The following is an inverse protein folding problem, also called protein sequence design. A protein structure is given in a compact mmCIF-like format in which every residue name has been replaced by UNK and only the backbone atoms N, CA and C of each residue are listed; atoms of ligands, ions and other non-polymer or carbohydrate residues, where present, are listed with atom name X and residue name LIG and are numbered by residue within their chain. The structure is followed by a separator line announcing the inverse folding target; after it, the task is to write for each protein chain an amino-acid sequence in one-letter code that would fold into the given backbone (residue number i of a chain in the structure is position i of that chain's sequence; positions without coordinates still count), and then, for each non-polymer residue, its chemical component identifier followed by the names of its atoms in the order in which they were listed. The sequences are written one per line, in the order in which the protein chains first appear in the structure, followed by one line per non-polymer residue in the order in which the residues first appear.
data_IF_690405310205
#
_entry.id   IF_690405310205
#
_cell.length_a   1.000
_cell.length_b   1.000
_cell.length_c   1.000
_cell.angle_alpha   90.00
_cell.angle_beta   90.00
_cell.angle_gamma   90.00
#
_symmetry.space_group_name_H-M   'P 1'
#
loop_
_entity.id
_entity.type
_entity.pdbx_description
1 polymer ?
#
# COMPACT_ATOMS: atom_id res chain seq x y z
N UNK A 1 -67.74 12.50 23.79
CA UNK A 1 -67.14 13.96 22.96
C UNK A 1 -65.72 14.53 23.68
N UNK A 2 -64.83 13.39 22.73
CA UNK A 2 -63.04 14.13 22.35
C UNK A 2 -63.05 13.46 21.26
N UNK A 3 -62.45 14.59 20.12
CA UNK A 3 -61.84 14.24 19.09
C UNK A 3 -60.54 13.62 19.07
N UNK A 4 -59.82 12.68 17.60
CA UNK A 4 -58.86 12.15 17.45
C UNK A 4 -57.66 13.35 17.79
N UNK A 5 -56.84 12.19 18.02
CA UNK A 5 -55.24 12.41 17.38
C UNK A 5 -55.03 11.25 16.58
N UNK A 6 -54.69 11.66 15.31
CA UNK A 6 -53.86 10.96 14.42
C UNK A 6 -52.52 10.53 14.27
N UNK A 7 -52.67 9.50 14.41
CA UNK A 7 -50.84 8.51 14.68
C UNK A 7 -50.39 9.00 13.30
N UNK A 8 -49.47 10.41 13.44
CA UNK A 8 -48.44 10.51 12.96
C UNK A 8 -47.63 9.37 12.31
N UNK A 9 -47.10 8.98 10.53
CA UNK A 9 -45.87 7.72 11.23
C UNK A 9 -44.68 8.00 11.15
N UNK A 10 -43.80 7.74 12.26
CA UNK A 10 -42.78 8.08 13.06
C UNK A 10 -41.80 7.99 11.48
N UNK A 11 -41.04 9.01 11.06
CA UNK A 11 -39.58 8.84 10.75
C UNK A 11 -39.28 8.35 9.59
N UNK A 12 -38.99 8.52 8.45
CA UNK A 12 -38.40 7.54 7.28
C UNK A 12 -37.20 7.24 7.96
N UNK A 13 -37.35 5.88 7.93
CA UNK A 13 -35.69 5.84 7.89
C UNK A 13 -34.88 5.95 7.47
N UNK A 14 -33.63 6.55 7.29
CA UNK A 14 -32.42 6.99 6.33
C UNK A 14 -32.14 5.87 5.41
N UNK A 15 -32.58 6.49 4.23
CA UNK A 15 -31.98 5.23 2.96
C UNK A 15 -30.76 5.32 3.12
N UNK A 16 -30.30 3.59 2.52
CA UNK A 16 -29.02 2.95 2.53
C UNK A 16 -27.69 3.79 1.75
N UNK A 17 -27.25 3.77 2.45
CA UNK A 17 -25.54 4.64 1.79
C UNK A 17 -25.90 3.53 0.78
N UNK A 18 -25.42 4.59 0.01
CA UNK A 18 -25.07 4.02 -1.81
C UNK A 18 -23.80 3.15 -1.80
N UNK A 19 -24.13 2.19 -2.07
CA UNK A 19 -22.71 1.00 -2.35
C UNK A 19 -21.44 1.43 -2.77
N UNK A 20 -20.34 1.70 -1.88
CA UNK A 20 -19.20 2.09 -2.09
C UNK A 20 -18.65 1.68 -3.52
N UNK A 21 -17.96 2.70 -4.60
CA UNK A 21 -18.00 2.02 -5.84
C UNK A 21 -16.67 0.81 -6.01
N UNK A 22 -16.84 -0.04 -6.62
CA UNK A 22 -16.40 -1.08 -6.89
C UNK A 22 -15.21 -0.95 -7.42
N UNK A 23 -13.87 -1.45 -6.66
CA UNK A 23 -12.67 -0.98 -7.27
C UNK A 23 -12.34 -0.91 -8.96
N UNK A 24 -13.31 -2.05 -9.46
CA UNK A 24 -13.55 -1.71 -11.13
C UNK A 24 -13.79 0.05 -11.42
N UNK A 25 -15.27 -0.13 -10.64
CA UNK A 25 -15.55 1.84 -11.25
C UNK A 25 -14.57 2.68 -10.87
N UNK A 26 -13.64 2.51 -9.84
CA UNK A 26 -12.67 3.71 -9.45
C UNK A 26 -11.87 3.71 -10.85
N UNK A 27 -11.12 2.19 -11.05
CA UNK A 27 -10.31 2.40 -12.08
C UNK A 27 -10.52 2.61 -13.35
N UNK A 28 -12.02 3.30 -14.06
CA UNK A 28 -12.09 3.68 -14.84
C UNK A 28 -12.66 5.13 -14.73
N UNK A 29 -12.37 5.41 -13.88
CA UNK A 29 -11.93 6.91 -13.63
C UNK A 29 -10.59 7.61 -13.94
N UNK A 30 -9.67 6.76 -14.30
CA UNK A 30 -8.45 7.13 -14.29
C UNK A 30 -8.29 7.27 -15.64
N UNK A 31 -9.09 8.16 -16.73
CA UNK A 31 -8.75 8.82 -17.67
C UNK A 31 -7.66 9.67 -17.64
N UNK A 32 -6.63 9.38 -18.12
CA UNK A 32 -5.12 10.23 -18.59
C UNK A 32 -4.40 10.02 -17.34
N UNK A 33 -4.20 8.73 -16.50
CA UNK A 33 -2.87 8.45 -15.66
C UNK A 33 -1.91 8.36 -16.31
N UNK A 34 -0.60 9.29 -15.98
CA UNK A 34 0.73 9.39 -16.22
C UNK A 34 1.05 8.32 -16.52
N UNK A 35 2.10 6.97 -17.33
CA UNK A 35 2.20 6.04 -17.34
C UNK A 35 3.45 5.66 -16.38
N UNK A 36 3.19 4.07 -15.78
CA UNK A 36 3.94 3.79 -14.68
C UNK A 36 5.15 2.81 -15.08
N UNK A 37 6.33 3.36 -14.38
CA UNK A 37 7.50 2.62 -14.28
C UNK A 37 7.56 1.21 -13.28
N UNK A 38 7.56 0.38 -13.42
CA UNK A 38 7.38 -1.08 -12.21
C UNK A 38 8.64 -1.76 -12.04
N UNK A 39 9.63 -1.18 -10.79
CA UNK A 39 11.14 -1.72 -10.85
C UNK A 39 10.61 -2.14 -9.52
N UNK A 40 10.95 -3.84 -9.46
CA UNK A 40 11.23 -4.69 -8.12
C UNK A 40 12.45 -4.65 -7.70
N UNK A 41 12.52 -4.73 -6.25
CA UNK A 41 13.71 -5.20 -5.62
C UNK A 41 13.65 -5.89 -4.14
N UNK A 42 14.94 -6.81 -4.80
CA UNK A 42 14.55 -7.99 -3.41
C UNK A 42 16.09 -8.38 -3.44
N UNK A 43 16.65 -8.93 -2.33
CA UNK A 43 18.36 -9.82 -1.47
C UNK A 43 18.62 -10.44 -3.37
N UNK A 44 18.11 -11.27 -4.18
CA UNK A 44 18.62 -12.33 -4.99
C UNK A 44 18.21 -11.52 -6.32
N UNK A 45 17.92 -10.07 -6.69
CA UNK A 45 18.06 -9.13 -7.88
C UNK A 45 19.27 -9.27 -8.16
N UNK A 46 19.86 -9.30 -9.52
CA UNK A 46 21.46 -9.23 -9.88
C UNK A 46 21.39 -7.43 -9.34
N UNK A 47 22.60 -7.20 -9.39
CA UNK A 47 23.08 -5.65 -8.89
C UNK A 47 22.69 -4.75 -9.80
N UNK A 48 22.88 -4.89 -11.72
CA UNK A 48 22.40 -3.85 -12.76
C UNK A 48 21.27 -3.79 -12.53
N UNK A 49 20.65 -4.69 -11.99
CA UNK A 49 18.87 -4.31 -11.94
C UNK A 49 18.36 -3.60 -10.53
N UNK A 50 19.45 -3.60 -9.47
CA UNK A 50 18.97 -3.29 -8.48
C UNK A 50 19.55 -1.87 -8.59
N UNK A 51 20.63 -1.51 -9.57
CA UNK A 51 20.82 0.46 -9.72
C UNK A 51 20.16 0.72 -10.37
N UNK A 52 19.12 -0.19 -11.49
CA UNK A 52 18.21 0.99 -12.16
C UNK A 52 16.35 1.96 -10.88
N UNK A 53 17.13 1.22 -9.91
CA UNK A 53 16.03 1.69 -8.96
C UNK A 53 16.55 3.07 -8.18
N UNK A 54 17.82 3.71 -8.41
CA UNK A 54 18.59 4.87 -8.15
C UNK A 54 18.76 5.55 -9.29
N UNK A 55 18.23 5.54 -10.47
CA UNK A 55 17.90 6.21 -11.90
C UNK A 55 16.92 6.88 -11.29
N UNK A 56 16.76 7.82 -11.94
CA UNK A 56 15.61 9.34 -12.07
C UNK A 56 14.74 8.38 -13.69
N UNK A 57 13.55 8.12 -12.83
CA UNK A 57 12.66 8.32 -13.93
C UNK A 57 12.67 9.43 -15.01
N UNK A 58 11.87 8.20 -16.64
CA UNK A 58 12.17 9.41 -17.89
C UNK A 58 10.87 10.65 -17.07
N UNK A 59 10.82 11.88 -18.11
CA UNK A 59 9.85 12.58 -17.52
C UNK A 59 8.49 12.57 -18.42
N UNK A 60 7.11 12.44 -17.52
CA UNK A 60 5.61 12.05 -17.91
C UNK A 60 5.78 10.40 -17.37
N UNK A 61 6.98 9.97 -16.77
CA UNK A 61 6.45 8.55 -15.91
C UNK A 61 6.58 8.69 -14.61
N UNK A 62 5.93 7.82 -13.77
CA UNK A 62 6.10 7.50 -12.24
C UNK A 62 6.43 6.87 -12.34
N UNK A 63 7.59 6.10 -10.97
CA UNK A 63 8.28 5.41 -10.77
C UNK A 63 7.43 4.96 -9.39
N UNK A 64 7.26 3.11 -9.34
CA UNK A 64 6.32 2.55 -8.68
C UNK A 64 8.09 1.38 -8.43
N UNK A 65 8.10 1.27 -7.08
CA UNK A 65 9.24 0.32 -6.91
C UNK A 65 8.25 -0.55 -5.82
N UNK A 66 8.59 -1.68 -6.21
CA UNK A 66 8.09 -2.97 -5.36
C UNK A 66 8.85 -3.29 -4.65
N UNK A 67 9.04 -3.06 -3.38
CA UNK A 67 10.12 -3.75 -2.76
C UNK A 67 9.73 -4.98 -1.21
N UNK A 68 10.42 -5.96 -1.37
CA UNK A 68 10.13 -6.68 -0.01
C UNK A 68 11.32 -5.79 1.09
N UNK A 69 10.89 -6.50 2.52
CA UNK A 69 11.48 -5.75 3.57
C UNK A 69 13.03 -5.72 3.84
N UNK A 70 13.58 -5.82 2.47
CA UNK A 70 14.90 -5.11 2.08
C UNK A 70 15.27 -3.12 1.94
N UNK A 71 13.76 -2.70 1.83
CA UNK A 71 13.30 -1.22 1.86
C UNK A 71 13.30 -1.02 3.17
N UNK A 72 13.06 -1.64 4.26
CA UNK A 72 13.16 -1.18 5.67
C UNK A 72 14.32 -0.74 6.07
N UNK A 73 15.50 -1.20 5.99
CA UNK A 73 16.68 -0.97 6.60
C UNK A 73 17.81 0.53 6.16
N UNK A 74 17.81 -0.04 4.77
CA UNK A 74 19.13 0.99 4.48
C UNK A 74 18.85 1.11 2.59
N UNK A 75 17.63 0.74 2.72
CA UNK A 75 17.50 1.56 0.86
C UNK A 75 17.24 2.91 1.13
N UNK A 76 18.19 3.81 0.64
CA UNK A 76 17.70 5.60 0.04
C UNK A 76 17.14 5.21 -1.53
N UNK A 77 16.01 5.73 -1.86
CA UNK A 77 15.56 6.27 -2.96
C UNK A 77 14.92 7.21 -3.32
N UNK A 78 15.58 8.75 -3.85
CA UNK A 78 15.24 9.65 -3.88
C UNK A 78 14.12 9.79 -4.34
N UNK A 79 13.11 10.88 -3.71
CA UNK A 79 11.92 11.16 -4.89
C UNK A 79 10.87 10.40 -4.60
N UNK A 80 10.80 9.07 -3.28
CA UNK A 80 9.52 8.72 -2.94
C UNK A 80 8.93 9.34 -2.23
N UNK A 81 7.63 9.18 -3.01
CA UNK A 81 6.74 10.57 -2.32
C UNK A 81 5.66 9.82 -1.44
N UNK A 82 5.05 8.33 -1.96
CA UNK A 82 4.12 7.59 -1.33
C UNK A 82 4.79 6.43 -0.88
N UNK A 83 4.41 5.98 0.23
CA UNK A 83 4.37 4.52 0.37
C UNK A 83 3.30 3.85 0.96
N UNK A 84 3.25 2.68 0.11
CA UNK A 84 2.22 1.38 0.60
C UNK A 84 2.60 0.79 1.14
N UNK A 85 2.28 0.57 2.20
CA UNK A 85 2.49 -0.79 3.26
C UNK A 85 1.23 -1.71 3.57
N UNK A 86 1.46 -2.93 3.06
CA UNK A 86 0.47 -4.07 3.58
C UNK A 86 0.65 -4.60 4.56
N UNK A 87 1.68 -4.03 5.58
CA UNK A 87 1.19 -4.42 6.82
C UNK A 87 1.83 -5.73 7.38
N UNK A 88 2.51 -6.44 6.56
CA UNK A 88 3.10 -7.96 6.62
C UNK A 88 4.78 -7.94 6.26
N UNK A 89 5.85 -8.78 6.55
CA UNK A 89 6.72 -8.91 6.19
C UNK A 89 7.13 -10.31 5.93
N UNK A 90 8.10 -11.09 5.51
CA UNK A 90 8.24 -12.38 5.30
C UNK A 90 9.67 -12.44 6.11
N UNK A 91 9.32 -13.46 6.95
CA UNK A 91 10.74 -13.93 7.82
C UNK A 91 11.35 -15.59 7.70
N UNK A 92 12.64 -15.49 7.92
CA UNK A 92 13.26 -16.91 7.95
C UNK A 92 12.88 -17.44 8.93
N UNK A 93 12.08 -18.66 9.12
CA UNK A 93 12.30 -19.28 10.51
C UNK A 93 12.92 -20.65 10.33
N UNK A 94 13.50 -20.97 10.92
CA UNK A 94 14.22 -22.45 10.92
C UNK A 94 13.21 -23.45 11.50
N UNK A 95 13.05 -23.99 10.77
CA UNK A 95 12.51 -25.42 11.77
C UNK A 95 13.28 -26.57 11.88
N UNK A 96 13.59 -26.73 13.61
CA UNK A 96 14.12 -27.85 14.00
C UNK A 96 13.73 -29.28 14.14
N UNK A 97 12.47 -29.45 13.50
CA UNK A 97 11.60 -31.14 13.17
C UNK A 97 12.40 -31.38 11.79
N UNK A 98 12.24 -30.33 10.75
CA UNK A 98 12.77 -31.16 9.32
C UNK A 98 13.79 -30.66 8.89
N UNK A 99 14.54 -29.77 9.90
CA UNK A 99 16.46 -29.17 9.41
C UNK A 99 16.62 -28.44 8.72
N UNK A 100 15.55 -27.65 8.17
CA UNK A 100 15.23 -26.38 7.09
C UNK A 100 14.53 -25.08 7.30
N UNK A 101 15.03 -24.32 6.82
CA UNK A 101 14.67 -23.16 6.69
C UNK A 101 13.46 -22.65 6.27
N UNK A 102 12.24 -21.99 6.97
CA UNK A 102 10.97 -21.57 5.94
C UNK A 102 11.26 -20.22 5.61
N UNK A 103 10.28 -20.06 4.84
CA UNK A 103 9.79 -18.26 4.42
C UNK A 103 8.44 -18.34 5.16
N UNK A 104 8.21 -17.50 6.00
CA UNK A 104 7.01 -17.66 7.03
C UNK A 104 6.11 -15.92 6.34
N UNK A 105 4.93 -15.61 6.26
CA UNK A 105 4.88 -14.19 6.65
C UNK A 105 3.94 -14.13 7.83
N UNK A 106 4.40 -12.99 8.42
CA UNK A 106 4.00 -12.66 9.38
C UNK A 106 3.58 -10.73 9.91
N UNK A 107 2.61 -10.96 10.53
CA UNK A 107 2.42 -8.93 10.83
C UNK A 107 3.48 -8.05 10.82
N UNK A 108 3.77 -7.36 10.47
CA UNK A 108 4.57 -6.39 11.33
C UNK A 108 4.21 -5.74 12.44
N UNK A 109 5.64 -5.28 13.35
CA UNK A 109 5.46 -4.36 14.29
C UNK A 109 4.96 -2.79 13.91
N UNK A 110 4.33 -2.21 14.99
CA UNK A 110 4.17 -0.60 14.63
C UNK A 110 5.49 0.04 14.15
N UNK A 111 6.51 -0.17 14.83
CA UNK A 111 7.60 0.29 14.78
C UNK A 111 8.02 -0.14 13.63
N UNK A 112 7.93 -1.13 13.04
CA UNK A 112 8.76 -1.41 11.54
C UNK A 112 7.31 -0.70 10.99
N UNK A 113 6.45 -0.78 10.81
CA UNK A 113 5.37 0.28 10.02
C UNK A 113 5.82 1.82 9.92
N UNK A 114 6.25 2.73 11.05
CA UNK A 114 6.90 3.78 11.25
C UNK A 114 8.61 4.17 10.53
N UNK A 115 8.91 3.02 10.29
CA UNK A 115 10.05 2.96 9.59
C UNK A 115 10.12 3.16 8.02
N UNK A 116 9.32 2.14 8.06
CA UNK A 116 8.57 1.99 6.67
C UNK A 116 7.89 3.55 5.56
N UNK A 117 7.11 3.91 6.20
CA UNK A 117 6.36 5.34 6.29
C UNK A 117 7.09 6.43 6.05
N UNK A 118 8.68 6.27 6.67
CA UNK A 118 9.98 7.42 6.58
C UNK A 118 10.59 7.27 5.64
N UNK A 119 10.15 5.83 4.65
CA UNK A 119 10.72 6.12 3.43
C UNK A 119 10.26 6.98 2.39
N UNK A 120 9.06 7.48 2.72
CA UNK A 120 8.48 9.05 1.89
C UNK A 120 9.04 9.93 3.07
N UNK A 121 8.68 11.47 1.70
CA UNK A 121 8.77 12.38 2.24
C UNK A 121 10.18 12.99 2.46
N UNK A 122 11.44 12.08 2.11
CA UNK A 122 12.57 12.66 2.07
C UNK A 122 13.12 13.77 1.22
N UNK A 123 12.14 14.34 0.57
CA UNK A 123 12.91 15.44 -0.50
C UNK A 123 11.45 16.45 -0.04
N UNK A 124 10.58 16.65 0.02
CA UNK A 124 9.28 16.94 -0.03
C UNK A 124 8.13 16.35 1.14
N UNK A 125 7.30 17.47 0.91
CA UNK A 125 5.37 16.56 1.66
C UNK A 125 5.41 15.37 1.12
N UNK A 126 4.88 14.42 1.87
CA UNK A 126 5.20 13.42 1.63
C UNK A 126 3.75 12.25 2.73
#
# INVERSE_FOLDING_TARGET
PYPFLSLSPFTQLPSPLPPLPSQTDRLSELEDAPPLAVLPIYSQLPSDLQAKIFQKAPEGVRKCVVATNIAETSLTVDGIMFVIDGGFCKLKVYNPRIGMDALQVFPISQANANQRSGRAGRTGAG
#
